data_IF_027110971439
#
_entry.id   IF_027110971439
#
_cell.length_a   1.000
_cell.length_b   1.000
_cell.length_c   1.000
_cell.angle_alpha   90.00
_cell.angle_beta   90.00
_cell.angle_gamma   90.00
#
_symmetry.space_group_name_H-M   'P 1'
#
loop_
_entity.id
_entity.type
_entity.pdbx_description
1 polymer ?
#
# COMPACT_ATOMS: atom_id res chain seq x y z
N UNK A 1 21.92 -18.80 -64.82
CA UNK A 1 21.30 -19.59 -64.01
C UNK A 1 21.98 -19.19 -62.64
N UNK A 2 21.10 -18.60 -61.69
CA UNK A 2 21.97 -18.20 -59.92
C UNK A 2 20.82 -16.72 -60.16
N UNK A 3 19.27 -16.64 -59.54
CA UNK A 3 18.47 -15.79 -58.92
C UNK A 3 17.96 -16.54 -57.79
N UNK A 4 18.47 -17.91 -56.98
CA UNK A 4 17.86 -18.34 -55.66
C UNK A 4 17.78 -17.56 -54.07
N UNK A 5 19.11 -17.15 -54.35
CA UNK A 5 19.75 -17.13 -52.68
C UNK A 5 19.44 -16.15 -52.27
N UNK A 6 18.93 -15.04 -52.56
CA UNK A 6 18.81 -13.48 -51.54
C UNK A 6 17.18 -13.39 -50.82
N UNK A 7 16.55 -14.43 -51.39
CA UNK A 7 15.34 -13.79 -50.96
C UNK A 7 14.94 -14.31 -49.45
N UNK A 8 15.79 -15.07 -49.53
CA UNK A 8 15.78 -15.91 -47.68
C UNK A 8 16.35 -14.99 -46.60
N UNK A 9 17.44 -14.25 -46.78
CA UNK A 9 18.52 -13.55 -46.16
C UNK A 9 17.79 -12.21 -45.53
N UNK A 10 16.87 -11.70 -46.63
CA UNK A 10 16.32 -10.50 -46.33
C UNK A 10 14.89 -10.76 -45.93
N UNK A 11 14.38 -12.07 -45.80
CA UNK A 11 12.91 -12.07 -44.84
C UNK A 11 13.57 -12.20 -43.31
N UNK A 12 14.34 -13.06 -42.99
CA UNK A 12 15.54 -13.42 -41.14
C UNK A 12 15.59 -11.89 -40.83
N UNK A 13 16.02 -11.07 -41.45
CA UNK A 13 16.40 -9.74 -40.97
C UNK A 13 15.24 -8.42 -41.08
N UNK A 14 14.33 -8.70 -42.01
CA UNK A 14 13.43 -8.13 -41.51
C UNK A 14 12.35 -8.64 -40.16
N UNK A 15 12.31 -10.30 -39.86
CA UNK A 15 12.07 -10.42 -39.34
C UNK A 15 12.77 -10.31 -37.48
N UNK A 16 13.80 -10.10 -37.71
CA UNK A 16 15.08 -10.01 -36.95
C UNK A 16 14.52 -8.17 -36.34
N UNK A 17 14.37 -7.08 -37.00
CA UNK A 17 14.05 -6.16 -36.78
C UNK A 17 12.49 -5.77 -36.37
N UNK A 18 11.76 -6.57 -36.83
CA UNK A 18 10.40 -6.83 -36.46
C UNK A 18 9.88 -7.16 -34.71
N UNK A 19 10.97 -8.13 -34.56
CA UNK A 19 11.06 -9.02 -33.42
C UNK A 19 11.43 -8.10 -32.20
N UNK A 20 12.71 -7.16 -32.54
CA UNK A 20 13.68 -6.04 -32.09
C UNK A 20 12.59 -5.05 -31.73
N UNK A 21 12.02 -4.43 -32.46
CA UNK A 21 10.62 -3.38 -32.36
C UNK A 21 9.58 -3.44 -31.85
N UNK A 22 9.30 -5.07 -31.79
CA UNK A 22 8.18 -5.60 -30.85
C UNK A 22 8.59 -5.82 -29.50
N UNK A 23 9.69 -6.11 -29.29
CA UNK A 23 10.49 -6.09 -27.97
C UNK A 23 10.41 -4.88 -27.85
N UNK A 24 11.18 -3.56 -28.10
CA UNK A 24 11.13 -2.52 -27.91
C UNK A 24 9.81 -1.97 -27.62
N UNK A 25 8.57 -1.97 -28.72
CA UNK A 25 7.44 -1.73 -28.34
C UNK A 25 6.93 -2.30 -27.06
N UNK A 26 6.94 -3.33 -26.65
CA UNK A 26 6.90 -4.02 -25.10
C UNK A 26 7.33 -3.84 -24.14
N UNK A 27 8.30 -2.46 -24.22
CA UNK A 27 9.52 -2.27 -23.34
C UNK A 27 9.22 -0.43 -23.70
N UNK A 28 7.29 -0.19 -23.61
CA UNK A 28 6.68 0.95 -23.33
C UNK A 28 6.70 0.87 -21.58
N UNK A 29 7.97 0.67 -20.68
CA UNK A 29 7.63 0.64 -19.36
C UNK A 29 7.11 1.96 -18.92
N UNK A 30 5.78 1.80 -18.42
CA UNK A 30 5.50 3.21 -17.53
C UNK A 30 5.71 3.31 -16.43
N UNK A 31 7.04 3.87 -16.44
CA UNK A 31 8.07 4.61 -14.66
C UNK A 31 6.36 5.60 -14.52
N UNK A 32 6.10 6.03 -13.91
CA UNK A 32 5.10 6.85 -13.47
C UNK A 32 5.71 8.10 -13.01
N UNK A 33 5.18 9.44 -14.31
CA UNK A 33 5.95 10.24 -14.75
C UNK A 33 6.07 11.49 -13.10
N UNK A 34 7.17 12.09 -12.76
CA UNK A 34 6.86 12.66 -12.23
C UNK A 34 5.51 13.70 -11.99
N UNK A 35 5.49 14.47 -12.94
CA UNK A 35 3.71 15.03 -13.71
C UNK A 35 2.66 13.96 -12.90
N UNK A 36 2.85 12.76 -13.11
CA UNK A 36 1.68 11.93 -12.71
C UNK A 36 1.45 11.17 -11.10
N UNK A 37 3.14 11.55 -10.39
CA UNK A 37 2.93 11.34 -8.99
C UNK A 37 2.66 12.55 -8.43
N UNK A 38 3.08 13.89 -8.81
CA UNK A 38 2.34 14.60 -8.08
C UNK A 38 0.57 15.18 -8.60
N UNK A 39 0.29 14.52 -9.71
CA UNK A 39 -1.36 14.51 -9.62
C UNK A 39 -1.75 14.14 -8.86
N UNK A 40 -1.05 12.51 -8.57
CA UNK A 40 -1.76 11.30 -7.61
C UNK A 40 -1.76 11.38 -6.14
N UNK A 41 -0.46 12.52 -5.92
CA UNK A 41 -0.20 13.15 -4.29
C UNK A 41 -1.20 14.26 -4.27
N UNK A 42 -1.61 15.61 -4.84
CA UNK A 42 -2.25 16.31 -4.77
C UNK A 42 -3.62 15.64 -4.65
N UNK A 43 -4.31 14.72 -5.58
CA UNK A 43 -6.05 13.86 -5.42
C UNK A 43 -5.72 13.10 -4.21
N UNK A 44 -4.86 12.51 -3.71
CA UNK A 44 -4.69 11.60 -2.73
C UNK A 44 -4.77 12.62 -1.28
N UNK A 45 -4.21 13.63 -1.40
CA UNK A 45 -4.38 14.60 -0.25
C UNK A 45 -5.58 15.21 0.03
N UNK A 46 -5.82 15.91 -1.21
CA UNK A 46 -7.33 16.32 -1.21
C UNK A 46 -8.35 15.64 -0.44
N UNK A 47 -8.08 13.84 -1.47
CA UNK A 47 -9.03 13.07 -0.35
C UNK A 47 -9.24 12.78 0.86
N UNK A 48 -7.97 12.54 1.56
CA UNK A 48 -7.54 12.25 2.67
C UNK A 48 -7.65 13.44 3.59
N UNK A 49 -7.97 14.50 2.98
CA UNK A 49 -7.80 15.99 3.77
C UNK A 49 -6.78 16.10 4.45
N UNK A 50 -5.45 16.37 3.96
CA UNK A 50 -4.36 15.89 4.56
C UNK A 50 -3.57 17.12 4.76
N UNK A 51 -3.13 18.00 5.78
CA UNK A 51 -2.27 18.88 5.61
C UNK A 51 -0.82 18.92 5.23
N UNK A 52 -0.56 18.32 5.11
CA UNK A 52 1.33 17.70 5.14
C UNK A 52 1.49 16.42 3.91
N UNK A 53 2.49 16.86 2.92
CA UNK A 53 2.86 15.41 2.49
C UNK A 53 4.38 15.38 2.96
N UNK A 54 4.60 14.13 3.30
CA UNK A 54 6.30 13.55 3.46
C UNK A 54 6.79 12.59 2.15
N UNK A 55 8.10 12.93 1.67
CA UNK A 55 8.34 11.85 0.64
C UNK A 55 9.53 11.44 1.15
N UNK A 56 9.75 10.03 1.13
CA UNK A 56 10.38 9.43 1.73
C UNK A 56 11.16 8.79 0.48
N UNK A 57 12.08 8.64 0.70
CA UNK A 57 13.19 8.52 -0.40
C UNK A 57 14.38 8.11 -0.19
N UNK A 58 14.83 6.55 -0.71
CA UNK A 58 16.22 5.87 -0.14
C UNK A 58 17.49 6.66 -0.72
N UNK A 59 18.55 6.25 -0.53
CA UNK A 59 19.55 6.74 -0.53
C UNK A 59 20.84 6.92 -1.97
N UNK A 60 20.04 5.86 -2.93
CA UNK A 60 20.22 5.83 -4.18
C UNK A 60 19.52 6.88 -5.65
N UNK A 61 18.31 7.41 -4.96
CA UNK A 61 17.55 7.51 -6.15
C UNK A 61 17.11 9.19 -5.94
N UNK A 62 17.71 10.26 -5.28
CA UNK A 62 17.27 10.65 -4.16
C UNK A 62 17.45 12.78 -4.23
N UNK A 63 18.30 12.62 -5.48
CA UNK A 63 18.27 14.27 -5.69
C UNK A 63 18.02 14.96 -6.32
N UNK A 64 17.96 14.54 -8.22
CA UNK A 64 17.46 15.57 -9.01
C UNK A 64 15.82 15.09 -9.04
N UNK A 65 15.09 14.20 -9.09
CA UNK A 65 13.68 13.90 -9.30
C UNK A 65 13.12 14.72 -8.13
N UNK A 66 13.59 14.00 -7.03
CA UNK A 66 12.89 14.95 -5.82
C UNK A 66 12.84 16.38 -5.25
N UNK A 67 14.05 16.59 -6.16
CA UNK A 67 13.66 18.45 -6.24
C UNK A 67 12.79 18.80 -6.99
N UNK A 68 12.75 17.98 -8.23
CA UNK A 68 11.76 18.32 -9.23
C UNK A 68 10.27 18.11 -8.47
N UNK A 69 10.36 17.41 -8.20
CA UNK A 69 8.36 16.93 -7.22
C UNK A 69 8.59 17.87 -6.39
N UNK A 70 9.24 18.05 -5.40
CA UNK A 70 9.31 19.35 -4.44
C UNK A 70 8.62 20.35 -4.81
N UNK A 71 9.56 20.89 -6.57
CA UNK A 71 9.01 22.29 -7.24
C UNK A 71 7.94 21.90 -7.42
N UNK A 72 7.18 20.68 -7.90
CA UNK A 72 6.40 20.74 -8.69
C UNK A 72 4.78 20.66 -7.61
N UNK A 73 5.06 20.10 -6.50
CA UNK A 73 4.48 20.38 -5.58
C UNK A 73 4.21 21.39 -4.96
N UNK A 74 5.01 22.28 -4.47
CA UNK A 74 5.21 23.31 -4.34
C UNK A 74 3.85 24.57 -5.31
N UNK A 75 4.53 24.27 -6.46
CA UNK A 75 3.47 24.64 -7.21
C UNK A 75 2.12 24.60 -7.90
N UNK A 76 1.71 23.55 -7.04
CA UNK A 76 0.33 22.98 -7.13
C UNK A 76 0.13 23.32 -5.56
N UNK A 77 0.40 23.76 -4.65
CA UNK A 77 -0.13 24.50 -3.26
C UNK A 77 -0.05 23.16 -2.18
N UNK A 78 1.05 22.22 -2.60
CA UNK A 78 1.39 21.06 -1.60
C UNK A 78 2.28 21.36 -0.83
N UNK A 79 2.24 21.94 0.43
CA UNK A 79 3.03 21.87 1.33
C UNK A 79 3.95 19.93 1.10
N UNK A 80 5.15 19.89 1.05
CA UNK A 80 5.58 18.62 1.18
C UNK A 80 7.47 19.15 1.84
N UNK A 81 7.80 18.48 1.84
CA UNK A 81 8.97 17.89 2.57
C UNK A 81 9.48 16.51 2.42
N UNK A 82 10.82 16.39 2.19
CA UNK A 82 12.14 15.49 2.18
C UNK A 82 12.22 14.64 3.49
N UNK A 83 12.24 13.11 3.60
CA UNK A 83 12.60 12.23 4.93
C UNK A 83 13.73 11.34 4.17
N UNK A 84 14.73 10.92 4.94
CA UNK A 84 15.38 10.05 4.83
C UNK A 84 14.67 9.14 5.32
N UNK A 85 14.71 8.02 4.66
CA UNK A 85 14.24 6.52 5.34
C UNK A 85 14.74 6.23 7.12
N UNK A 86 16.40 6.47 7.38
CA UNK A 86 16.54 6.79 8.44
C UNK A 86 16.06 7.45 9.35
N UNK A 87 15.54 8.76 9.16
CA UNK A 87 15.27 9.66 9.99
C UNK A 87 13.30 9.53 10.17
N UNK A 88 13.32 8.71 9.26
CA UNK A 88 11.43 8.43 9.55
C UNK A 88 10.90 8.20 10.94
N UNK A 89 11.60 6.92 11.73
CA UNK A 89 11.43 7.00 12.89
C UNK A 89 11.29 7.37 14.34
N UNK A 90 12.26 8.59 13.79
CA UNK A 90 13.18 9.80 14.93
C UNK A 90 11.68 11.05 14.73
N UNK A 91 11.69 10.97 13.37
CA UNK A 91 10.61 12.08 13.24
C UNK A 91 9.19 11.84 13.60
N UNK A 92 8.71 10.30 13.15
CA UNK A 92 7.10 10.06 13.88
C UNK A 92 7.35 10.34 15.82
N UNK A 93 7.92 10.06 16.31
CA UNK A 93 8.16 9.92 17.53
C UNK A 93 8.22 10.90 18.25
N UNK A 94 8.58 12.28 17.35
CA UNK A 94 8.72 13.64 17.99
C UNK A 94 7.62 14.94 17.65
N UNK A 95 6.83 14.14 16.32
CA UNK A 95 6.08 15.62 15.57
C UNK A 95 4.85 15.09 15.09
N UNK A 96 4.43 13.82 14.76
CA UNK A 96 3.32 13.38 14.23
C UNK A 96 2.01 13.45 14.45
N UNK A 97 1.71 13.52 15.89
CA UNK A 97 0.85 14.07 16.49
C UNK A 97 0.20 15.25 16.22
N UNK A 98 1.00 16.12 16.05
CA UNK A 98 1.02 17.64 15.81
C UNK A 98 0.61 17.99 14.05
N UNK A 99 0.36 16.87 13.66
CA UNK A 99 0.09 16.90 11.96
C UNK A 99 -0.74 16.90 11.58
N UNK A 100 -1.95 16.77 11.56
CA UNK A 100 -3.42 16.62 10.66
C UNK A 100 -3.35 15.78 9.49
N UNK A 101 -3.37 14.41 10.30
CA UNK A 101 -3.11 13.75 9.16
C UNK A 101 -2.45 13.20 7.67
N UNK A 102 -0.87 13.66 8.62
CA UNK A 102 0.02 13.66 7.18
C UNK A 102 -0.01 12.49 6.38
N UNK A 103 -0.15 12.85 4.85
CA UNK A 103 0.46 11.69 3.84
C UNK A 103 1.72 11.13 3.86
N UNK A 104 1.95 10.29 3.71
CA UNK A 104 3.31 9.54 3.32
C UNK A 104 3.61 8.75 2.08
N UNK A 105 4.67 9.15 1.73
CA UNK A 105 4.99 8.64 -0.40
C UNK A 105 6.02 8.51 -0.05
N UNK A 106 6.25 6.47 0.11
CA UNK A 106 7.30 6.18 -0.80
C UNK A 106 7.73 6.04 -1.93
N UNK A 107 9.13 6.83 -2.04
CA UNK A 107 9.15 6.92 -3.83
C UNK A 107 10.06 6.06 -4.72
N UNK A 108 10.46 5.24 -3.83
CA UNK A 108 11.64 3.68 -3.92
C UNK A 108 11.10 2.98 -3.09
N UNK A 109 11.22 1.61 -3.57
CA UNK A 109 11.20 -0.09 -3.24
C UNK A 109 12.83 -0.71 -3.30
N UNK A 110 13.42 0.36 -3.12
CA UNK A 110 14.91 -0.10 -2.54
C UNK A 110 15.03 -0.67 -0.89
N UNK A 111 16.06 -1.34 -0.70
CA UNK A 111 16.42 -2.15 0.18
C UNK A 111 16.45 -1.34 1.74
N UNK A 112 16.72 -0.19 1.99
CA UNK A 112 16.69 0.61 2.58
C UNK A 112 15.20 1.15 2.88
N UNK A 113 14.05 1.23 2.00
CA UNK A 113 13.32 1.65 2.45
C UNK A 113 12.02 0.70 2.76
N UNK A 114 12.71 -1.13 2.32
CA UNK A 114 12.13 -1.76 3.35
C UNK A 114 12.52 -2.82 4.36
N UNK A 115 14.02 -1.74 4.84
CA UNK A 115 14.24 -1.66 5.55
C UNK A 115 13.08 -0.97 6.80
N UNK A 116 13.02 0.29 6.47
CA UNK A 116 12.54 1.67 7.28
C UNK A 116 11.09 0.90 7.15
N UNK A 117 10.66 0.62 6.62
CA UNK A 117 9.32 0.09 6.56
C UNK A 117 8.78 -0.79 7.57
N UNK A 118 9.74 -1.91 7.31
CA UNK A 118 9.89 -3.08 8.71
C UNK A 118 9.44 -2.61 9.93
N UNK A 119 11.08 -1.48 10.18
CA UNK A 119 10.91 -1.01 12.01
C UNK A 119 9.69 0.20 12.12
N UNK A 120 9.61 1.13 11.32
CA UNK A 120 8.26 1.77 11.48
C UNK A 120 6.91 0.89 11.50
N UNK A 121 6.95 -0.09 11.22
CA UNK A 121 5.01 -0.87 11.62
C UNK A 121 5.73 -1.74 12.91
N UNK A 122 7.12 -1.96 12.88
CA UNK A 122 7.38 -2.59 14.48
C UNK A 122 7.29 -1.80 15.89
N UNK A 123 7.49 -0.46 16.02
CA UNK A 123 8.00 0.13 16.47
C UNK A 123 6.96 1.18 17.09
N UNK A 124 6.24 1.68 15.85
CA UNK A 124 5.48 3.15 15.60
C UNK A 124 3.54 2.21 15.94
N UNK A 125 2.94 2.58 16.87
CA UNK A 125 1.62 2.38 16.51
C UNK A 125 0.87 3.46 15.67
N UNK A 126 1.12 2.22 14.14
CA UNK A 126 0.44 3.04 12.95
C UNK A 126 -1.12 3.35 12.67
N UNK A 127 -2.15 3.10 14.05
CA UNK A 127 -3.38 3.32 14.05
C UNK A 127 -3.52 5.24 13.32
N UNK A 128 -4.39 5.13 12.16
CA UNK A 128 -4.82 6.27 11.45
C UNK A 128 -3.58 7.20 10.43
N UNK A 129 -2.47 6.14 10.22
CA UNK A 129 -1.67 6.58 9.54
C UNK A 129 -1.95 6.41 8.23
N UNK A 130 -2.21 7.40 7.28
CA UNK A 130 -2.27 6.71 5.54
C UNK A 130 -0.52 6.85 5.04
N UNK A 131 -0.56 5.54 4.49
CA UNK A 131 0.53 5.48 3.71
C UNK A 131 1.08 5.31 2.25
N UNK A 132 1.71 5.77 1.15
CA UNK A 132 1.49 5.52 0.21
C UNK A 132 3.02 4.80 -0.71
N UNK A 133 2.96 3.69 -1.61
CA UNK A 133 3.73 2.87 -1.84
C UNK A 133 3.35 3.43 -3.51
N UNK A 134 4.40 4.05 -3.96
CA UNK A 134 4.58 4.09 -5.78
C UNK A 134 6.16 3.48 -5.72
N UNK A 135 5.46 1.83 -6.00
CA UNK A 135 7.00 1.43 -7.06
C UNK A 135 7.32 2.17 -7.82
N UNK A 136 8.86 1.67 -8.33
CA UNK A 136 9.15 2.48 -9.84
C UNK A 136 9.11 1.52 -10.61
N UNK A 137 9.26 -0.09 -10.40
CA UNK A 137 8.79 -0.53 -11.57
C UNK A 137 7.21 -1.18 -11.10
N UNK A 138 6.48 -1.38 -12.21
CA UNK A 138 5.41 -2.30 -12.22
C UNK A 138 5.12 -3.57 -11.94
N UNK A 139 6.31 -4.51 -12.29
CA UNK A 139 6.51 -5.75 -12.48
C UNK A 139 6.99 -6.08 -11.07
N UNK A 140 7.25 -4.79 -10.25
CA UNK A 140 7.49 -5.61 -9.05
C UNK A 140 6.47 -6.36 -8.32
N UNK A 141 6.64 -7.39 -7.75
CA UNK A 141 6.15 -8.11 -6.60
C UNK A 141 5.50 -7.52 -5.44
N UNK A 142 4.62 -6.97 -4.99
CA UNK A 142 4.29 -5.93 -4.02
C UNK A 142 4.27 -7.23 -2.30
N UNK A 143 4.16 -8.48 -2.73
CA UNK A 143 4.39 -9.75 -1.60
C UNK A 143 5.92 -10.06 -1.43
N UNK A 144 6.68 -9.93 -2.43
CA UNK A 144 8.20 -9.57 -2.14
C UNK A 144 8.60 -8.53 -1.20
N UNK A 145 8.15 -7.78 -1.98
CA UNK A 145 8.52 -6.39 -1.06
C UNK A 145 8.26 -6.13 0.08
N UNK A 146 7.05 -6.50 0.25
CA UNK A 146 6.08 -6.36 1.75
C UNK A 146 6.53 -8.02 2.73
N UNK A 147 7.66 -8.73 2.10
CA UNK A 147 7.72 -9.85 2.94
C UNK A 147 8.40 -9.44 3.99
N UNK A 148 7.64 -10.24 5.06
CA UNK A 148 8.30 -9.71 6.95
C UNK A 148 8.15 -8.91 7.38
N UNK A 149 7.22 -7.82 6.53
CA UNK A 149 6.33 -6.41 7.23
C UNK A 149 5.25 -6.83 7.64
N UNK A 150 5.16 -6.74 8.59
CA UNK A 150 3.56 -6.70 9.22
C UNK A 150 3.14 -5.28 9.21
N UNK A 151 2.02 -5.08 8.31
CA UNK A 151 0.98 -4.06 8.33
C UNK A 151 0.05 -4.24 9.06
N UNK A 152 -0.48 -3.30 10.15
CA UNK A 152 -1.44 -3.83 11.03
C UNK A 152 -2.37 -3.51 9.87
N UNK A 153 -3.70 -4.21 10.52
CA UNK A 153 -5.19 -4.17 10.20
C UNK A 153 -5.69 -3.11 10.53
N UNK A 154 -5.37 -2.06 11.38
CA UNK A 154 -5.94 -0.36 11.36
C UNK A 154 -4.90 0.78 10.62
N UNK A 155 -4.35 0.03 9.75
CA UNK A 155 -3.35 0.86 9.20
C UNK A 155 -3.66 1.14 7.53
N UNK A 156 -3.61 2.37 6.68
CA UNK A 156 -4.46 2.67 5.43
C UNK A 156 -3.16 2.96 5.14
N UNK A 157 -2.66 1.60 4.11
CA UNK A 157 -1.24 1.43 3.29
C UNK A 157 -1.32 1.22 2.01
N UNK A 158 -1.77 2.02 1.34
CA UNK A 158 -1.75 1.89 -0.45
C UNK A 158 -1.01 1.58 -1.22
N UNK A 159 -0.67 1.02 -2.27
CA UNK A 159 0.01 1.05 -3.26
C UNK A 159 -0.54 1.49 -4.15
N UNK A 160 0.21 2.33 -5.01
CA UNK A 160 0.10 2.80 -6.15
C UNK A 160 0.48 2.33 -7.85
N UNK A 161 -0.32 1.49 -8.51
CA UNK A 161 0.41 0.50 -9.63
C UNK A 161 -0.22 0.99 -10.61
N UNK A 162 0.93 1.63 -11.93
CA UNK A 162 0.62 1.77 -13.55
C UNK A 162 -0.02 0.89 -14.05
N UNK A 163 -0.88 0.93 -14.49
CA UNK A 163 -1.89 -0.05 -15.88
C UNK A 163 -2.71 0.69 -16.51
N UNK A 164 -1.66 0.81 -17.86
CA UNK A 164 -2.08 1.55 -18.63
C UNK A 164 -2.42 2.82 -18.63
N UNK A 165 -3.09 3.69 -19.28
CA UNK A 165 -3.85 5.29 -18.57
C UNK A 165 -4.09 5.48 -16.79
N UNK A 166 -3.85 4.23 -16.01
CA UNK A 166 -4.61 4.76 -14.54
C UNK A 166 -3.63 4.17 -13.60
N UNK A 167 -3.35 4.74 -12.83
CA UNK A 167 -2.73 3.92 -11.11
C UNK A 167 -3.66 3.40 -10.91
N UNK A 168 -4.02 2.40 -10.55
CA UNK A 168 -4.66 1.75 -9.04
C UNK A 168 -4.28 1.56 -8.15
N UNK A 169 -4.87 1.79 -7.15
CA UNK A 169 -4.25 2.14 -5.40
C UNK A 169 -5.23 0.99 -5.03
N UNK A 170 -4.48 0.48 -4.96
CA UNK A 170 -4.74 -1.33 -3.54
C UNK A 170 -4.48 -0.94 -2.34
N UNK A 171 -5.00 -0.82 -1.40
CA UNK A 171 -4.92 -1.14 -0.07
C UNK A 171 -4.42 -2.47 -0.08
N UNK A 172 -3.31 -2.45 1.51
CA UNK A 172 -2.07 -3.49 1.28
C UNK A 172 -2.49 -3.74 3.26
N UNK A 173 -2.61 -4.84 4.11
CA UNK A 173 -2.68 -4.95 5.25
C UNK A 173 -2.24 -6.84 5.13
N UNK A 174 -2.25 -6.94 7.01
CA UNK A 174 -1.91 -8.11 7.41
C UNK A 174 -3.16 -8.35 8.39
N UNK A 175 -3.89 -8.75 8.61
CA UNK A 175 -4.87 -9.32 9.94
C UNK A 175 -4.36 -10.06 11.04
N UNK A 176 -3.15 -10.37 10.94
CA UNK A 176 -2.46 -10.70 12.28
C UNK A 176 -1.00 -11.11 11.86
N UNK A 177 -0.14 -10.75 12.50
CA UNK A 177 1.44 -11.24 12.20
C UNK A 177 1.57 -12.57 11.88
N UNK A 178 2.44 -12.74 10.81
CA UNK A 178 2.51 -14.26 9.89
C UNK A 178 1.99 -14.83 9.18
N UNK A 179 0.22 -13.50 9.12
CA UNK A 179 -0.64 -14.18 7.80
C UNK A 179 -0.37 -13.47 6.49
N UNK A 180 -1.02 -14.21 5.54
CA UNK A 180 -0.71 -13.61 4.00
C UNK A 180 -1.07 -11.99 3.94
N UNK A 181 -0.67 -11.48 2.91
CA UNK A 181 -0.78 -10.21 2.72
C UNK A 181 -2.01 -10.63 2.04
N UNK A 182 -3.38 -9.17 2.60
CA UNK A 182 -4.38 -8.93 2.00
C UNK A 182 -4.28 -7.87 1.21
N UNK A 183 -5.24 -7.75 0.16
CA UNK A 183 -4.87 -7.12 -0.85
C UNK A 183 -7.00 -6.62 -0.73
N UNK A 184 -6.95 -5.54 -1.07
CA UNK A 184 -8.25 -4.78 -1.67
C UNK A 184 -8.09 -3.28 -2.53
N UNK A 185 -8.70 -3.40 -3.39
CA UNK A 185 -9.01 -2.31 -4.31
C UNK A 185 -9.54 -1.08 -3.71
N UNK A 186 -8.56 -0.02 -3.68
CA UNK A 186 -9.16 1.21 -2.66
C UNK A 186 -9.89 2.35 -4.21
N UNK A 187 -8.94 2.37 -5.05
CA UNK A 187 -9.43 3.17 -6.45
C UNK A 187 -8.82 3.45 -7.03
N UNK A 188 -9.26 4.02 -8.22
CA UNK A 188 -8.17 4.48 -9.12
C UNK A 188 -7.49 5.91 -9.72
N UNK A 189 -7.03 6.66 -9.80
CA UNK A 189 -6.16 7.72 -10.45
C UNK A 189 -6.06 7.91 -11.97
N UNK A 190 -6.27 8.26 -12.86
CA UNK A 190 -5.81 8.84 -14.17
C UNK A 190 -4.97 9.36 -14.85
N UNK A 191 -3.81 9.17 -15.44
CA UNK A 191 -2.73 10.02 -15.69
C UNK A 191 -3.09 11.07 -16.38
N UNK A 192 -3.94 11.36 -17.01
CA UNK A 192 -4.69 12.48 -17.99
C UNK A 192 -4.97 13.35 -16.34
N UNK A 193 -4.92 13.32 -15.49
CA UNK A 193 -5.19 14.03 -14.43
C UNK A 193 -6.89 13.85 -13.64
N UNK A 194 -6.80 14.63 -13.13
CA UNK A 194 -8.54 14.12 -12.55
C UNK A 194 -8.51 13.79 -10.91
N UNK A 195 -9.77 13.68 -10.57
CA UNK A 195 -10.67 13.16 -9.48
C UNK A 195 -9.96 11.97 -8.79
N UNK A 196 -9.97 11.57 -7.77
CA UNK A 196 -9.52 10.30 -7.33
C UNK A 196 -11.03 9.54 -7.22
N UNK A 197 -10.98 8.77 -8.18
CA UNK A 197 -11.85 7.83 -7.98
C UNK A 197 -12.35 6.70 -6.97
N UNK A 198 -12.44 6.85 -5.86
CA UNK A 198 -12.44 5.96 -4.77
C UNK A 198 -13.47 4.82 -4.74
N UNK A 199 -13.72 3.49 -4.75
CA UNK A 199 -14.83 2.50 -4.69
C UNK A 199 -15.70 2.63 -3.58
N UNK A 200 -16.54 2.89 -3.72
CA UNK A 200 -17.28 2.70 -2.42
C UNK A 200 -17.64 1.85 -1.12
N UNK A 201 -16.63 0.60 -1.77
CA UNK A 201 -16.56 -0.48 -0.63
C UNK A 201 -15.19 -0.13 0.42
N UNK A 202 -14.38 0.45 -0.20
CA UNK A 202 -12.99 0.70 0.16
C UNK A 202 -13.66 2.22 1.33
N UNK A 203 -14.82 2.58 1.32
CA UNK A 203 -15.48 2.92 2.37
C UNK A 203 -16.22 2.46 3.33
N UNK A 204 -16.78 1.17 3.24
CA UNK A 204 -16.94 0.32 4.36
C UNK A 204 -15.61 -0.57 5.02
N UNK A 205 -15.43 -0.13 5.67
CA UNK A 205 -14.39 -0.67 6.76
C UNK A 205 -14.27 -1.99 6.66
N UNK A 206 -12.84 -2.82 7.01
CA UNK A 206 -12.50 -4.19 6.95
C UNK A 206 -13.46 -4.62 7.83
N UNK A 207 -14.64 -5.53 7.61
CA UNK A 207 -15.22 -6.42 8.40
C UNK A 207 -15.10 -8.06 8.30
N UNK A 208 -13.91 -8.39 7.42
CA UNK A 208 -13.48 -9.95 7.61
C UNK A 208 -12.48 -10.17 8.01
N UNK A 209 -12.06 -10.91 8.92
CA UNK A 209 -11.05 -11.14 9.68
C UNK A 209 -10.33 -12.28 9.32
N UNK A 210 -11.13 -13.20 7.81
CA UNK A 210 -10.78 -13.90 7.66
C UNK A 210 -10.29 -15.20 8.59
N UNK A 211 -11.46 -15.59 9.43
CA UNK A 211 -10.86 -17.18 10.70
C UNK A 211 -9.79 -16.41 11.35
N UNK A 212 -9.55 -15.55 11.90
CA UNK A 212 -8.55 -15.32 12.53
C UNK A 212 -8.65 -16.30 13.70
N UNK A 213 -8.38 -16.36 14.98
CA UNK A 213 -7.78 -16.46 16.22
C UNK A 213 -8.27 -15.71 16.92
N UNK A 214 -9.54 -14.98 17.41
CA UNK A 214 -9.35 -13.60 18.51
C UNK A 214 -9.71 -14.18 20.09
N UNK A 215 -8.32 -13.98 20.79
CA UNK A 215 -8.70 -14.73 22.19
C UNK A 215 -8.83 -13.23 23.14
N UNK A 216 -10.29 -13.53 24.09
CA UNK A 216 -10.57 -12.69 24.97
C UNK A 216 -10.43 -13.03 26.16
N UNK A 217 -10.41 -12.13 27.23
CA UNK A 217 -10.27 -12.82 28.88
C UNK A 217 -11.38 -11.64 29.21
N UNK A 218 -12.30 -12.55 29.78
CA UNK A 218 -13.39 -11.82 30.37
C UNK A 218 -13.39 -12.08 31.62
N UNK A 219 -13.92 -11.04 32.52
CA UNK A 219 -14.41 -11.19 34.27
C UNK A 219 -15.68 -11.76 34.68
N UNK A 220 -15.85 -12.74 35.47
CA UNK A 220 -16.67 -13.15 35.82
C UNK A 220 -17.69 -12.33 36.40
N UNK A 221 -18.35 -11.92 35.59
CA UNK A 221 -19.61 -10.51 36.34
C UNK A 221 -20.73 -11.50 36.23
N UNK A 222 -21.54 -12.15 37.22
CA UNK A 222 -22.96 -13.30 37.37
C UNK A 222 -23.97 -12.61 36.23
N UNK A 223 -23.87 -11.29 35.94
CA UNK A 223 -25.07 -11.02 35.07
C UNK A 223 -24.65 -10.66 33.66
N UNK A 224 -23.80 -10.90 33.66
CA UNK A 224 -22.92 -10.51 32.38
C UNK A 224 -22.60 -11.82 31.58
N UNK A 225 -22.08 -12.54 31.91
CA UNK A 225 -21.14 -13.86 31.64
C UNK A 225 -21.64 -15.36 31.83
N UNK A 226 -22.01 -15.95 31.30
CA UNK A 226 -22.27 -17.27 31.48
C UNK A 226 -21.08 -18.20 31.05
N UNK A 227 -19.89 -18.99 32.16
CA UNK A 227 -19.42 -19.34 32.24
C UNK A 227 -19.48 -20.80 32.68
N UNK A 228 -18.56 -21.97 31.77
CA UNK A 228 -18.57 -23.12 31.75
C UNK A 228 -17.56 -23.69 31.91
N UNK A 229 -16.75 -24.39 32.96
CA UNK A 229 -16.11 -25.45 32.77
C UNK A 229 -16.32 -26.92 32.32
N UNK A 230 -15.24 -27.49 31.07
CA UNK A 230 -15.20 -28.67 30.95
C UNK A 230 -13.80 -29.24 30.40
N UNK A 231 -13.55 -30.16 31.07
CA UNK A 231 -12.17 -30.62 30.55
C UNK A 231 -11.25 -30.16 31.24
N UNK A 232 -10.96 -29.55 32.11
CA UNK A 232 -10.16 -27.90 32.52
C UNK A 232 -10.17 -27.16 31.35
N UNK A 233 -11.14 -26.56 31.03
CA UNK A 233 -11.42 -25.55 30.52
C UNK A 233 -11.90 -24.52 30.69
N UNK A 234 -12.34 -23.32 30.57
CA UNK A 234 -12.99 -22.29 31.28
C UNK A 234 -13.70 -21.85 29.56
N UNK A 235 -15.05 -22.25 29.85
CA UNK A 235 -15.27 -21.38 28.37
C UNK A 235 -16.86 -20.46 28.24
N UNK A 236 -16.29 -19.26 27.90
CA UNK A 236 -17.87 -18.48 27.84
C UNK A 236 -19.01 -19.20 27.07
N UNK A 237 -20.26 -19.85 27.88
CA UNK A 237 -21.27 -20.37 26.91
C UNK A 237 -21.60 -19.33 26.79
N UNK A 238 -22.20 -18.81 27.40
CA UNK A 238 -22.94 -17.96 27.41
C UNK A 238 -23.47 -16.15 27.53
N UNK A 239 -24.57 -15.90 28.36
CA UNK A 239 -25.22 -14.15 28.91
C UNK A 239 -24.79 -13.01 27.67
N UNK A 240 -24.91 -12.21 28.14
CA UNK A 240 -25.11 -10.66 27.09
C UNK A 240 -23.72 -10.52 26.69
N UNK A 241 -22.50 -11.03 26.84
CA UNK A 241 -21.20 -10.72 26.25
C UNK A 241 -21.08 -12.44 25.56
N UNK A 242 -20.85 -13.21 25.83
CA UNK A 242 -21.58 -14.70 25.21
C UNK A 242 -22.40 -14.25 23.52
N UNK A 243 -23.22 -13.52 23.59
CA UNK A 243 -23.86 -13.39 22.55
C UNK A 243 -23.93 -12.31 21.62
N UNK A 244 -23.26 -10.97 22.25
CA UNK A 244 -22.41 -10.49 21.63
C UNK A 244 -21.20 -10.66 21.17
N UNK A 245 -20.71 -11.86 21.57
CA UNK A 245 -19.53 -11.99 21.04
C UNK A 245 -19.32 -12.90 19.80
N UNK A 246 -20.89 -13.80 19.31
CA UNK A 246 -20.82 -14.68 18.86
C UNK A 246 -21.46 -14.19 17.36
N UNK A 247 -22.41 -12.80 17.85
CA UNK A 247 -22.64 -11.53 16.65
C UNK A 247 -21.53 -11.19 16.35
N UNK A 248 -20.43 -10.73 17.19
CA UNK A 248 -19.48 -10.58 16.19
C UNK A 248 -18.43 -11.35 15.26
N UNK A 249 -18.54 -12.72 16.38
CA UNK A 249 -17.55 -13.98 15.33
C UNK A 249 -18.22 -14.09 14.31
N UNK A 250 -19.30 -13.81 14.04
CA UNK A 250 -20.47 -14.18 12.58
C UNK A 250 -20.45 -12.73 11.71
N UNK A 251 -20.47 -11.75 12.02
CA UNK A 251 -20.01 -10.37 11.27
C UNK A 251 -19.03 -10.42 11.26
N UNK A 252 -18.09 -10.48 11.72
CA UNK A 252 -16.80 -10.00 11.52
C UNK A 252 -15.46 -11.63 10.84
N UNK A 253 -15.99 -12.55 10.82
CA UNK A 253 -15.73 -13.82 10.01
C UNK A 253 -14.39 -14.13 10.95
N UNK A 254 -13.94 -14.52 12.37
CA UNK A 254 -13.11 -14.69 13.12
C UNK A 254 -13.68 -16.06 14.04
N UNK A 255 -12.66 -16.70 14.72
CA UNK A 255 -12.91 -17.54 15.82
C UNK A 255 -12.35 -17.35 17.22
#
# INVERSE_FOLDING_TARGET
MNRHFDKKRTTSRLLLFLMITIQDLAILRSEISTVDIVGLVTAMKEHLKSSAVFLICGSGTCNIRVAELLKRLSMAEVSATVLNPNDVIPYIEDYWELINKPLKVFLSTDTDTQRTLRQVFKVINTKSLTWLLLPEDDEMSVDDFLEGTYIPFDSEFLVGQVSGPLVHLTEVYRTAEGEPLSREYFGNWSLQGGPLHVESRARKKRTDFQGIILRTVVLDVREITIIVEENNRTTVAGGYFGMVWRLLEQELNFT
#
